data_IF_098137410640
#
_entry.id   IF_098137410640
#
_cell.length_a   1.000
_cell.length_b   1.000
_cell.length_c   1.000
_cell.angle_alpha   90.00
_cell.angle_beta   90.00
_cell.angle_gamma   90.00
#
_symmetry.space_group_name_H-M   'P 1'
#
loop_
_entity.id
_entity.type
_entity.pdbx_description
1 polymer ?
#
# COMPACT_ATOMS: atom_id res chain seq x y z
N UNK A 1 32.19 -37.11 47.87
CA UNK A 1 31.93 -37.04 49.55
C UNK A 1 30.43 -37.22 49.18
N UNK A 2 30.10 -38.35 49.56
CA UNK A 2 29.78 -39.02 51.03
C UNK A 2 28.75 -37.69 51.26
N UNK A 3 27.19 -37.36 51.85
CA UNK A 3 26.29 -39.36 52.57
C UNK A 3 25.21 -38.66 52.02
N UNK A 4 24.28 -40.01 51.47
CA UNK A 4 23.35 -41.07 52.85
C UNK A 4 22.09 -40.53 52.97
N UNK A 5 20.82 -40.83 52.86
CA UNK A 5 19.82 -41.54 53.01
C UNK A 5 19.99 -42.29 54.26
N UNK A 6 18.74 -42.67 55.76
CA UNK A 6 17.52 -43.39 55.37
C UNK A 6 16.42 -43.65 56.21
N UNK A 7 15.37 -43.85 55.39
CA UNK A 7 14.48 -45.05 55.59
C UNK A 7 13.18 -44.97 56.88
N UNK A 8 12.50 -45.35 56.84
CA UNK A 8 11.65 -46.46 57.40
C UNK A 8 10.76 -46.09 59.35
N UNK A 9 9.64 -46.86 59.69
CA UNK A 9 8.81 -47.78 59.16
C UNK A 9 7.56 -47.55 59.72
N UNK A 10 6.57 -48.46 59.48
CA UNK A 10 5.55 -49.31 59.70
C UNK A 10 4.65 -49.42 61.33
N UNK A 11 3.67 -49.62 61.14
CA UNK A 11 2.32 -50.25 61.81
C UNK A 11 1.63 -49.58 62.49
N UNK A 12 -0.06 -49.74 61.26
CA UNK A 12 -0.76 -50.77 62.18
C UNK A 12 -0.97 -50.32 63.73
N UNK A 13 -2.40 -50.46 63.61
CA UNK A 13 -3.65 -50.58 65.05
C UNK A 13 -5.01 -50.97 64.46
N UNK A 14 -5.09 -52.20 65.22
CA UNK A 14 -6.69 -52.59 64.47
C UNK A 14 -7.44 -52.36 65.93
N UNK A 15 -9.11 -52.86 65.62
CA UNK A 15 -10.16 -52.86 67.11
C UNK A 15 -10.61 -52.11 66.68
N UNK A 16 -11.70 -51.90 66.69
CA UNK A 16 -13.11 -52.95 67.34
C UNK A 16 -14.26 -53.06 66.26
N UNK A 17 -14.83 -54.15 66.61
CA UNK A 17 -17.01 -54.53 66.11
C UNK A 17 -17.55 -53.64 67.18
N UNK A 18 -18.31 -53.61 66.35
CA UNK A 18 -19.78 -53.63 67.72
C UNK A 18 -21.47 -53.64 66.75
N UNK A 19 -21.94 -54.83 66.55
CA UNK A 19 -23.28 -55.26 65.81
C UNK A 19 -24.44 -55.19 66.85
N UNK A 20 -25.66 -54.07 66.36
CA UNK A 20 -26.97 -54.24 66.78
C UNK A 20 -27.42 -53.02 65.75
N UNK A 21 -28.51 -53.82 64.77
CA UNK A 21 -29.66 -54.86 65.23
C UNK A 21 -30.37 -54.09 65.64
N UNK A 22 -31.42 -53.12 64.87
CA UNK A 22 -32.56 -52.76 64.85
C UNK A 22 -33.38 -52.40 63.62
N UNK A 23 -34.32 -53.14 63.23
CA UNK A 23 -35.11 -52.91 62.23
C UNK A 23 -36.23 -51.57 62.39
N UNK A 24 -36.29 -50.71 61.36
CA UNK A 24 -38.02 -49.98 61.52
C UNK A 24 -38.17 -49.55 60.03
N UNK A 25 -39.24 -49.98 59.75
CA UNK A 25 -39.63 -49.62 58.91
C UNK A 25 -40.34 -48.57 58.63
N UNK A 26 -40.07 -47.60 57.82
CA UNK A 26 -40.38 -46.25 57.31
C UNK A 26 -40.39 -46.11 56.10
N UNK A 27 -41.82 -45.54 55.56
CA UNK A 27 -42.52 -45.20 54.75
C UNK A 27 -42.15 -44.10 54.20
N UNK A 28 -41.69 -43.53 53.35
CA UNK A 28 -41.76 -41.96 53.21
C UNK A 28 -42.02 -41.76 51.34
N UNK A 29 -42.68 -41.05 50.84
CA UNK A 29 -43.59 -40.96 49.17
C UNK A 29 -42.83 -40.58 48.66
N UNK A 30 -43.10 -40.34 47.13
CA UNK A 30 -42.17 -39.97 45.99
C UNK A 30 -42.60 -39.01 46.17
N UNK A 31 -41.55 -37.37 45.79
CA UNK A 31 -41.92 -36.85 45.43
C UNK A 31 -41.52 -36.49 44.36
N UNK A 32 -42.72 -36.93 43.24
CA UNK A 32 -42.06 -36.48 41.66
C UNK A 32 -42.12 -34.69 41.38
N UNK A 33 -40.46 -34.75 41.14
CA UNK A 33 -40.31 -33.46 40.86
C UNK A 33 -40.17 -33.29 39.27
N UNK A 34 -41.56 -32.80 38.72
CA UNK A 34 -41.18 -32.61 37.48
C UNK A 34 -40.45 -31.15 37.01
N UNK A 35 -38.85 -31.40 36.73
CA UNK A 35 -38.11 -31.00 36.01
C UNK A 35 -38.84 -30.29 34.54
N UNK A 36 -39.01 -28.56 34.99
CA UNK A 36 -39.33 -27.73 33.49
C UNK A 36 -37.84 -28.00 33.01
N UNK A 37 -37.22 -29.18 31.84
CA UNK A 37 -36.39 -28.61 31.01
C UNK A 37 -36.41 -28.07 29.92
N UNK A 38 -36.39 -26.40 30.35
CA UNK A 38 -36.36 -25.39 29.39
C UNK A 38 -35.61 -26.03 28.68
N UNK A 39 -35.72 -26.56 27.38
CA UNK A 39 -35.09 -26.41 26.12
C UNK A 39 -35.23 -24.90 25.16
N UNK A 40 -33.42 -24.16 26.12
CA UNK A 40 -33.19 -23.01 25.14
C UNK A 40 -32.47 -23.83 23.65
N UNK A 41 -33.37 -23.02 23.07
CA UNK A 41 -32.80 -23.35 21.37
C UNK A 41 -31.40 -23.38 21.08
N UNK A 42 -30.38 -23.35 21.18
CA UNK A 42 -29.36 -23.32 20.90
C UNK A 42 -29.04 -23.69 19.74
N UNK A 43 -29.23 -22.13 18.97
CA UNK A 43 -29.21 -21.59 17.45
C UNK A 43 -27.58 -21.38 17.24
N UNK A 44 -27.70 -22.80 16.70
CA UNK A 44 -25.62 -22.57 15.88
C UNK A 44 -26.00 -21.60 14.94
N UNK A 45 -25.17 -20.17 15.54
CA UNK A 45 -25.02 -19.28 14.62
C UNK A 45 -23.94 -19.91 13.10
N UNK A 46 -24.28 -20.54 11.85
CA UNK A 46 -23.32 -20.84 11.43
C UNK A 46 -22.31 -19.51 10.92
N UNK A 47 -21.09 -19.32 11.43
CA UNK A 47 -20.07 -18.89 10.74
C UNK A 47 -20.56 -17.76 9.58
N UNK A 48 -21.25 -16.72 9.63
CA UNK A 48 -21.29 -15.86 8.42
C UNK A 48 -19.95 -15.47 7.91
N UNK A 49 -19.53 -15.94 6.62
CA UNK A 49 -18.71 -15.56 6.00
C UNK A 49 -18.15 -14.48 5.66
N UNK A 50 -17.45 -13.21 6.46
CA UNK A 50 -17.53 -12.03 6.36
C UNK A 50 -16.33 -11.41 5.79
N UNK A 51 -17.52 -10.34 4.77
CA UNK A 51 -16.04 -9.79 4.00
C UNK A 51 -15.44 -8.44 4.99
N UNK A 52 -14.11 -8.94 5.18
CA UNK A 52 -13.63 -7.96 5.83
C UNK A 52 -13.15 -6.87 5.11
N UNK A 53 -13.35 -5.55 5.11
CA UNK A 53 -12.99 -4.56 4.60
C UNK A 53 -12.21 -3.55 5.28
N UNK A 54 -10.72 -2.81 4.93
CA UNK A 54 -10.22 -2.88 5.81
C UNK A 54 -9.55 -1.13 4.90
N UNK A 55 -9.67 0.49 5.26
CA UNK A 55 -9.27 1.40 4.47
C UNK A 55 -8.09 1.77 5.01
N UNK A 56 -7.26 2.39 4.99
CA UNK A 56 -5.76 3.37 4.75
C UNK A 56 -5.64 4.04 3.94
N UNK A 57 -5.06 5.43 4.34
CA UNK A 57 -5.85 6.13 5.35
C UNK A 57 -6.84 6.34 5.96
N UNK A 58 -8.13 6.84 6.87
CA UNK A 58 -9.18 7.17 6.90
C UNK A 58 -9.79 8.28 6.95
N UNK A 59 -8.65 9.44 6.51
CA UNK A 59 -8.70 10.48 6.01
C UNK A 59 -7.88 10.96 4.81
N UNK A 60 -7.94 10.50 3.20
CA UNK A 60 -6.77 10.54 2.63
C UNK A 60 -7.06 12.05 2.08
N UNK A 61 -5.82 12.88 2.06
CA UNK A 61 -5.77 14.16 1.49
C UNK A 61 -5.82 13.77 -0.21
N UNK A 62 -5.92 14.85 -0.48
CA UNK A 62 -5.51 14.91 -2.44
C UNK A 62 -4.18 14.91 -2.35
N UNK A 63 -4.16 13.69 -3.63
CA UNK A 63 -2.35 13.22 -3.53
C UNK A 63 -2.14 12.08 -3.07
N UNK A 64 -2.92 11.54 -2.22
CA UNK A 64 -2.35 10.58 -1.20
C UNK A 64 -3.05 9.18 -2.04
N UNK A 65 -2.11 8.35 -1.43
CA UNK A 65 -2.53 6.75 -1.95
C UNK A 65 -3.79 5.86 -1.08
N UNK A 66 -5.18 5.57 -1.21
CA UNK A 66 -5.76 4.65 -0.44
C UNK A 66 -5.66 3.15 -0.73
N UNK A 67 -5.01 2.74 0.34
CA UNK A 67 -5.10 0.82 0.66
C UNK A 67 -6.46 0.81 1.00
N UNK A 68 -6.70 0.09 0.04
CA UNK A 68 -8.13 -0.94 0.32
C UNK A 68 -7.90 -2.52 0.44
N UNK A 69 -7.20 -3.08 2.13
CA UNK A 69 -6.95 -4.31 2.19
C UNK A 69 -8.33 -5.37 2.52
N UNK A 70 -8.72 -6.35 2.20
CA UNK A 70 -9.63 -7.12 2.07
C UNK A 70 -9.36 -8.57 2.45
N UNK A 71 -9.84 -9.07 3.56
CA UNK A 71 -9.78 -10.34 4.15
C UNK A 71 -11.46 -11.17 3.93
N UNK A 72 -11.01 -12.50 2.86
CA UNK A 72 -11.99 -13.96 3.16
C UNK A 72 -11.63 -14.46 4.21
N UNK A 73 -13.11 -14.85 4.73
CA UNK A 73 -12.95 -15.92 6.00
C UNK A 73 -12.60 -16.84 4.87
N UNK A 74 -13.20 -17.62 3.99
CA UNK A 74 -12.97 -18.70 2.98
C UNK A 74 -13.31 -18.09 1.57
N UNK A 75 -12.69 -18.20 0.56
CA UNK A 75 -11.95 -18.07 -1.00
C UNK A 75 -13.42 -19.24 -1.36
N UNK A 76 -14.73 -18.64 -1.87
CA UNK A 76 -15.26 -19.23 -2.68
C UNK A 76 -14.58 -19.13 -3.54
N UNK A 77 -13.45 -20.21 -4.55
CA UNK A 77 -12.83 -20.72 -5.41
C UNK A 77 -13.50 -20.16 -6.82
N UNK A 78 -14.62 -19.37 -7.02
CA UNK A 78 -15.18 -18.73 -7.92
C UNK A 78 -15.01 -17.29 -8.55
N UNK A 79 -14.86 -16.87 -7.54
CA UNK A 79 -14.00 -15.18 -7.82
C UNK A 79 -13.51 -14.19 -6.86
N UNK A 80 -12.13 -13.80 -7.73
CA UNK A 80 -11.57 -12.75 -7.03
C UNK A 80 -12.13 -11.31 -6.49
N UNK A 81 -12.11 -10.93 -5.34
CA UNK A 81 -12.57 -9.80 -5.06
C UNK A 81 -12.23 -8.33 -5.87
N UNK A 82 -13.57 -7.78 -5.80
CA UNK A 82 -13.39 -6.35 -6.71
C UNK A 82 -13.49 -4.74 -6.03
N UNK A 83 -12.83 -3.94 -6.42
CA UNK A 83 -12.69 -2.79 -5.90
C UNK A 83 -13.14 -1.47 -7.08
N UNK A 84 -14.21 -1.03 -7.18
CA UNK A 84 -14.57 0.27 -7.39
C UNK A 84 -15.24 1.65 -6.98
N UNK A 85 -14.94 2.33 -7.28
CA UNK A 85 -15.28 4.15 -7.22
C UNK A 85 -16.14 4.83 -8.62
N UNK A 86 -17.26 4.66 -8.26
CA UNK A 86 -18.43 4.79 -9.44
C UNK A 86 -17.96 3.74 -10.22
N UNK A 87 -17.84 3.72 -11.53
CA UNK A 87 -17.95 3.34 -13.00
C UNK A 87 -16.08 2.55 -12.82
N UNK A 88 -15.25 2.92 -11.86
CA UNK A 88 -13.69 2.90 -12.32
C UNK A 88 -13.67 1.81 -11.53
N UNK A 89 -12.85 0.73 -12.13
CA UNK A 89 -12.62 -0.47 -11.43
C UNK A 89 -11.00 -0.06 -11.33
N UNK A 90 -10.50 -0.72 -9.53
CA UNK A 90 -9.02 -0.77 -9.42
C UNK A 90 -8.48 -2.51 -9.63
N UNK A 91 -7.60 -2.39 -9.98
CA UNK A 91 -6.71 -3.41 -9.55
C UNK A 91 -6.70 -4.25 -8.52
N UNK A 92 -6.75 -5.14 -7.87
CA UNK A 92 -6.90 -6.56 -6.90
C UNK A 92 -5.75 -7.25 -7.23
N UNK A 93 -4.95 -7.16 -5.96
CA UNK A 93 -3.82 -8.12 -6.03
C UNK A 93 -3.74 -8.59 -4.81
N UNK A 94 -3.89 -9.88 -4.93
CA UNK A 94 -3.05 -10.97 -3.60
C UNK A 94 -2.09 -10.65 -2.68
N UNK A 95 -2.40 -10.49 -1.17
CA UNK A 95 -0.90 -10.26 -0.66
C UNK A 95 -0.63 -11.53 0.30
N UNK A 96 -1.73 -12.24 0.75
CA UNK A 96 -1.36 -13.40 1.05
C UNK A 96 -2.55 -14.51 1.01
N UNK A 97 -2.66 -15.58 1.04
CA UNK A 97 -3.77 -16.59 1.58
C UNK A 97 -5.00 -16.21 2.15
N UNK A 98 -6.10 -15.70 1.34
CA UNK A 98 -7.19 -14.65 1.60
C UNK A 98 -7.16 -13.22 1.68
N UNK A 99 -6.51 -12.77 1.47
CA UNK A 99 -5.60 -11.16 2.01
C UNK A 99 -5.56 -10.56 0.19
N UNK A 100 -6.51 -9.30 0.30
CA UNK A 100 -6.28 -8.96 -1.10
C UNK A 100 -5.65 -7.30 -0.82
N UNK A 101 -5.36 -6.57 -1.43
CA UNK A 101 -5.26 -5.45 -1.51
C UNK A 101 -5.46 -4.55 -3.26
N UNK A 102 -6.58 -3.49 -2.83
CA UNK A 102 -6.21 -2.27 -4.27
C UNK A 102 -5.77 -1.51 -3.66
N UNK A 103 -5.39 -0.10 -4.64
CA UNK A 103 -4.79 1.11 -4.48
C UNK A 103 -5.44 2.09 -5.40
N UNK A 104 -6.11 2.96 -4.68
CA UNK A 104 -6.81 4.01 -5.31
C UNK A 104 -6.37 5.45 -5.04
N UNK A 105 -5.52 5.77 -5.86
CA UNK A 105 -4.90 7.04 -6.13
C UNK A 105 -5.66 8.32 -6.13
N UNK A 106 -5.28 9.32 -5.53
CA UNK A 106 -6.01 10.87 -5.48
C UNK A 106 -5.02 11.73 -6.08
N UNK A 107 -5.43 12.84 -7.04
CA UNK A 107 -4.76 13.66 -7.48
C UNK A 107 -5.26 14.93 -7.17
N UNK A 108 -4.31 16.11 -7.37
CA UNK A 108 -4.86 17.57 -7.40
C UNK A 108 -5.86 18.12 -8.07
N UNK A 109 -5.99 17.02 -8.62
CA UNK A 109 -7.22 17.51 -10.34
C UNK A 109 -8.63 17.21 -9.94
N UNK A 110 -8.32 16.24 -8.57
CA UNK A 110 -9.96 15.78 -8.41
C UNK A 110 -10.45 16.68 -6.94
N UNK A 111 -11.85 16.47 -7.15
CA UNK A 111 -12.81 17.40 -6.25
C UNK A 111 -13.05 16.53 -4.69
N UNK A 112 -12.46 17.58 -3.39
CA UNK A 112 -12.22 16.84 -2.41
C UNK A 112 -13.79 16.25 -2.21
N UNK A 113 -14.31 15.67 -1.05
CA UNK A 113 -15.20 15.09 -0.93
C UNK A 113 -15.64 13.72 -0.26
N UNK A 114 -16.63 12.98 -0.04
CA UNK A 114 -16.61 11.39 0.17
C UNK A 114 -16.92 10.72 -0.51
N UNK A 115 -16.27 10.04 -0.99
CA UNK A 115 -16.19 8.51 -1.83
C UNK A 115 -16.71 7.49 -1.46
N UNK A 116 -17.48 6.66 -2.15
CA UNK A 116 -18.01 5.80 -1.98
C UNK A 116 -17.03 4.61 -2.66
N UNK A 117 -16.63 4.14 -1.71
CA UNK A 117 -15.64 2.71 -2.12
C UNK A 117 -16.56 1.23 -2.64
N UNK A 118 -16.78 0.74 -3.12
CA UNK A 118 -17.68 -0.40 -3.53
C UNK A 118 -16.22 -1.59 -3.52
N UNK A 119 -16.46 -2.48 -2.40
CA UNK A 119 -16.01 -3.67 -2.55
C UNK A 119 -16.73 -4.76 -2.95
N UNK A 120 -16.87 -6.13 -3.92
CA UNK A 120 -17.31 -7.15 -3.61
C UNK A 120 -16.48 -8.43 -3.17
N UNK A 121 -16.75 -9.35 -2.46
CA UNK A 121 -16.18 -10.76 -2.72
C UNK A 121 -17.22 -11.58 -1.49
N UNK A 122 -16.74 -12.92 -1.82
CA UNK A 122 -17.68 -13.87 -1.64
C UNK A 122 -19.25 -13.48 -1.25
N UNK A 123 -19.72 -13.10 -2.52
CA UNK A 123 -21.21 -12.82 -2.67
C UNK A 123 -21.63 -11.65 -2.35
N UNK A 124 -20.97 -11.29 -1.14
CA UNK A 124 -21.28 -10.02 -0.29
C UNK A 124 -20.33 -8.75 -1.23
N UNK A 125 -21.21 -7.54 -0.67
CA UNK A 125 -20.65 -6.10 -1.38
C UNK A 125 -20.94 -5.68 -0.49
N UNK A 126 -19.65 -5.09 0.42
CA UNK A 126 -19.38 -3.34 1.01
C UNK A 126 -19.45 -2.41 0.12
N UNK A 127 -20.18 -1.00 0.80
CA UNK A 127 -20.03 0.10 0.29
C UNK A 127 -19.43 1.18 2.03
N UNK A 128 -17.95 1.17 1.68
CA UNK A 128 -17.70 2.33 2.62
C UNK A 128 -17.61 3.78 2.56
N UNK A 129 -17.92 4.81 3.26
CA UNK A 129 -17.72 5.98 2.35
C UNK A 129 -16.12 6.82 3.71
N UNK A 130 -15.45 7.33 2.33
CA UNK A 130 -13.84 8.32 2.61
C UNK A 130 -14.42 8.96 1.98
N UNK A 131 -14.01 10.08 3.31
CA UNK A 131 -13.83 11.67 2.99
C UNK A 131 -12.53 11.79 2.82
N UNK A 132 -12.28 12.16 1.07
CA UNK A 132 -11.40 12.82 0.65
C UNK A 132 -11.27 14.37 0.79
N UNK A 133 -9.99 14.51 1.98
CA UNK A 133 -10.12 16.40 2.50
C UNK A 133 -9.54 16.54 1.14
N UNK A 134 -9.59 18.14 1.11
CA UNK A 134 -8.78 19.23 0.40
C UNK A 134 -7.09 19.30 1.07
N UNK A 135 -6.15 19.27 -0.19
CA UNK A 135 -4.42 19.72 0.31
C UNK A 135 -4.53 21.05 0.10
N UNK A 136 -3.79 21.83 0.55
CA UNK A 136 -3.13 23.18 -0.11
C UNK A 136 -2.04 22.87 -0.97
N UNK A 137 -2.41 23.19 -1.99
CA UNK A 137 -1.16 23.20 -2.94
C UNK A 137 -0.68 24.58 -3.43
N UNK A 138 0.90 24.75 -3.20
CA UNK A 138 2.00 26.10 -3.43
C UNK A 138 1.34 26.54 -5.17
N UNK A 139 1.26 27.68 -5.50
CA UNK A 139 1.09 28.09 -6.58
C UNK A 139 2.95 28.92 -7.04
N UNK A 140 3.92 28.27 -8.15
CA UNK A 140 4.52 28.54 -8.51
C UNK A 140 4.92 29.60 -9.69
N UNK A 141 5.07 30.56 -10.02
CA UNK A 141 5.42 31.13 -11.11
C UNK A 141 6.75 30.86 -11.72
N UNK A 142 6.68 30.65 -13.08
CA UNK A 142 7.80 30.33 -13.52
C UNK A 142 7.75 30.83 -15.49
N UNK A 143 9.11 31.13 -15.49
CA UNK A 143 8.99 31.61 -16.92
C UNK A 143 10.22 31.36 -17.63
N UNK A 144 10.08 30.58 -18.74
CA UNK A 144 10.12 28.97 -19.46
C UNK A 144 11.30 29.98 -20.54
N UNK A 145 12.55 30.14 -20.86
CA UNK A 145 13.15 30.59 -21.60
C UNK A 145 12.66 30.22 -23.37
N UNK A 146 12.76 30.92 -24.56
CA UNK A 146 12.39 30.21 -26.20
C UNK A 146 13.02 28.77 -25.72
N UNK A 147 12.13 28.03 -26.63
CA UNK A 147 12.57 26.53 -26.77
C UNK A 147 12.55 25.77 -25.41
N UNK A 148 12.66 25.90 -24.62
CA UNK A 148 12.20 25.46 -23.26
C UNK A 148 11.10 24.50 -22.53
N UNK A 149 9.78 25.03 -23.46
CA UNK A 149 8.96 24.57 -23.12
C UNK A 149 7.94 23.14 -23.30
N UNK A 150 7.44 22.75 -22.48
CA UNK A 150 6.92 21.30 -22.73
C UNK A 150 6.32 20.69 -24.24
N UNK A 151 6.24 21.97 -25.27
CA UNK A 151 5.90 21.92 -26.73
C UNK A 151 7.07 20.60 -27.31
N UNK A 152 8.39 20.27 -26.57
CA UNK A 152 9.18 19.53 -27.27
C UNK A 152 9.28 18.08 -26.99
N UNK A 153 8.03 17.96 -26.59
CA UNK A 153 8.13 16.20 -26.13
C UNK A 153 7.47 15.20 -27.30
N UNK A 154 8.20 14.20 -27.51
CA UNK A 154 8.60 13.41 -28.89
C UNK A 154 7.37 12.61 -28.78
N UNK A 155 5.97 12.16 -29.46
CA UNK A 155 5.42 10.95 -28.94
C UNK A 155 5.80 9.48 -28.76
N UNK A 156 7.48 8.92 -29.17
CA UNK A 156 8.25 7.99 -28.68
C UNK A 156 7.97 8.37 -27.24
N UNK A 157 8.55 9.43 -26.74
CA UNK A 157 8.70 9.82 -25.31
C UNK A 157 7.35 9.52 -24.22
N UNK A 158 6.71 10.16 -25.15
CA UNK A 158 5.33 10.03 -24.43
C UNK A 158 4.19 8.33 -24.16
N UNK A 159 4.87 8.17 -25.50
CA UNK A 159 4.10 6.79 -25.31
C UNK A 159 4.47 5.80 -24.45
N UNK A 160 6.30 5.93 -24.55
CA UNK A 160 6.99 4.99 -23.31
C UNK A 160 6.72 5.08 -21.94
N UNK A 161 6.46 6.96 -21.78
CA UNK A 161 6.10 7.26 -20.54
C UNK A 161 4.72 6.64 -19.90
N UNK A 162 3.77 6.75 -20.81
CA UNK A 162 2.34 6.24 -20.70
C UNK A 162 2.35 4.85 -20.56
N UNK A 163 2.68 3.94 -21.54
CA UNK A 163 3.34 2.50 -20.95
C UNK A 163 3.79 1.60 -20.00
N UNK A 164 4.73 2.66 -19.13
CA UNK A 164 5.65 2.78 -17.70
C UNK A 164 4.29 2.60 -16.89
N UNK A 165 3.42 4.19 -16.49
CA UNK A 165 2.62 4.25 -15.59
C UNK A 165 1.58 3.42 -15.68
N UNK A 166 1.30 2.89 -16.89
CA UNK A 166 0.47 1.54 -16.97
C UNK A 166 0.60 0.35 -16.63
N UNK A 167 1.94 0.20 -15.91
CA UNK A 167 2.11 -1.26 -15.46
C UNK A 167 1.92 -1.82 -14.26
N UNK A 168 1.16 -3.03 -14.43
CA UNK A 168 0.08 -3.37 -13.35
C UNK A 168 0.90 -4.76 -12.72
N UNK A 169 1.87 -5.65 -13.21
CA UNK A 169 2.72 -6.79 -12.24
C UNK A 169 2.35 -6.83 -11.17
N UNK A 170 1.59 -8.10 -11.09
CA UNK A 170 0.97 -8.58 -10.04
C UNK A 170 2.53 -9.22 -9.00
N UNK A 171 3.37 -9.58 -9.12
CA UNK A 171 4.73 -9.39 -8.45
C UNK A 171 5.07 -7.99 -7.48
N UNK A 172 4.52 -8.04 -6.46
CA UNK A 172 5.02 -6.78 -5.20
C UNK A 172 6.46 -7.40 -4.96
N UNK A 173 7.47 -6.07 -5.37
CA UNK A 173 8.81 -6.10 -5.15
C UNK A 173 9.16 -5.45 -3.93
N UNK A 174 8.34 -4.40 -3.16
CA UNK A 174 9.18 -3.70 -2.26
C UNK A 174 8.72 -4.29 -1.28
N UNK A 175 9.76 -3.74 -0.31
CA UNK A 175 9.40 -4.45 1.45
C UNK A 175 9.33 -2.99 2.26
N UNK A 176 8.60 -2.51 3.37
CA UNK A 176 8.65 -1.67 4.02
C UNK A 176 8.51 0.10 3.61
N UNK A 177 8.75 0.73 3.94
CA UNK A 177 8.68 2.54 3.37
C UNK A 177 9.92 2.74 2.16
N UNK A 178 9.39 3.38 1.19
CA UNK A 178 10.76 4.01 0.27
C UNK A 178 11.94 4.81 0.77
N UNK A 179 12.97 4.38 0.06
CA UNK A 179 14.02 5.86 1.15
C UNK A 179 13.57 7.10 -0.24
N UNK A 180 14.56 7.93 0.47
CA UNK A 180 14.65 8.83 -0.49
C UNK A 180 15.50 9.24 -1.32
N UNK A 181 15.43 8.96 -2.77
CA UNK A 181 16.40 8.48 -3.18
C UNK A 181 17.47 9.53 -3.71
N UNK A 182 17.71 9.98 -3.11
CA UNK A 182 18.95 11.95 -3.20
C UNK A 182 18.61 12.48 -1.74
N UNK A 183 19.91 12.77 -1.44
CA UNK A 183 20.18 13.65 0.16
C UNK A 183 20.17 15.01 -0.21
N UNK A 184 19.77 15.49 -1.48
CA UNK A 184 19.72 17.02 -1.53
C UNK A 184 18.52 17.25 -1.07
N UNK A 185 18.30 18.56 -0.42
CA UNK A 185 16.87 19.20 -0.26
C UNK A 185 15.67 18.97 -1.26
N UNK A 186 14.19 19.18 -0.75
CA UNK A 186 13.30 18.84 -1.53
C UNK A 186 13.25 20.81 -2.30
N UNK A 187 13.63 20.69 -3.12
CA UNK A 187 13.65 22.41 -3.73
C UNK A 187 11.89 22.86 -4.42
N UNK A 188 11.07 21.54 -4.86
CA UNK A 188 10.40 21.53 -5.49
C UNK A 188 9.07 20.37 -4.78
N UNK A 189 7.74 20.83 -4.12
CA UNK A 189 6.80 19.55 -3.63
C UNK A 189 6.17 18.99 -4.65
N UNK A 190 5.47 17.95 -4.65
CA UNK A 190 4.07 17.59 -5.45
C UNK A 190 3.25 18.30 -5.41
N UNK A 191 2.46 18.29 -6.32
CA UNK A 191 1.13 19.60 -6.49
C UNK A 191 1.47 20.89 -6.64
N UNK A 192 2.87 21.30 -6.77
CA UNK A 192 2.75 22.50 -7.04
C UNK A 192 1.97 22.90 -8.15
N UNK A 193 0.69 23.91 -8.25
CA UNK A 193 0.60 24.87 -9.58
C UNK A 193 0.99 25.75 -9.95
N UNK A 194 1.25 25.70 -11.32
CA UNK A 194 1.88 26.84 -12.17
C UNK A 194 1.58 27.35 -12.92
N UNK A 195 2.23 28.59 -13.35
CA UNK A 195 2.45 29.73 -14.22
C UNK A 195 2.99 29.84 -14.86
N UNK A 196 2.81 29.64 -16.29
CA UNK A 196 4.13 29.26 -17.48
C UNK A 196 4.12 30.71 -18.29
N UNK A 197 4.89 31.92 -17.86
CA UNK A 197 4.61 32.73 -18.56
C UNK A 197 3.37 33.64 -18.37
N UNK A 198 3.03 33.69 -17.41
CA UNK A 198 2.02 34.54 -17.44
C UNK A 198 0.36 33.34 -17.38
N UNK A 199 0.48 32.30 -17.65
CA UNK A 199 -0.64 31.68 -18.25
C UNK A 199 -0.78 30.34 -16.99
N UNK A 200 -1.82 30.36 -16.09
CA UNK A 200 -2.11 29.47 -15.56
C UNK A 200 -2.15 28.10 -16.13
N UNK A 201 -1.41 26.92 -15.79
CA UNK A 201 -1.79 25.60 -16.31
C UNK A 201 -2.80 24.76 -15.18
N UNK A 202 -4.09 24.97 -16.24
CA UNK A 202 -5.59 24.37 -15.68
C UNK A 202 -5.58 22.55 -15.16
N UNK A 203 -5.11 22.29 -16.28
CA UNK A 203 -4.90 20.57 -15.79
C UNK A 203 -3.31 20.45 -15.93
N UNK A 204 -2.13 20.87 -14.81
CA UNK A 204 -1.04 20.49 -14.70
C UNK A 204 -0.83 21.14 -13.43
N UNK A 205 0.13 19.80 -12.58
CA UNK A 205 0.59 20.22 -11.31
C UNK A 205 1.60 19.81 -11.36
N UNK A 206 3.20 19.82 -10.42
CA UNK A 206 4.16 19.03 -10.40
C UNK A 206 3.96 17.72 -9.72
N UNK A 207 4.16 16.48 -10.64
CA UNK A 207 3.84 15.20 -10.57
C UNK A 207 5.28 14.36 -10.24
N UNK A 208 5.75 14.81 -8.80
CA UNK A 208 6.59 14.63 -8.31
C UNK A 208 7.50 15.40 -7.55
N UNK A 209 8.69 14.70 -6.33
CA UNK A 209 9.67 15.88 -5.79
C UNK A 209 10.66 15.94 -6.29
N UNK A 210 11.15 17.72 -6.21
CA UNK A 210 12.65 18.05 -7.17
C UNK A 210 13.59 17.96 -6.01
N UNK A 211 14.62 17.00 -6.17
CA UNK A 211 15.67 17.59 -5.40
C UNK A 211 16.82 18.19 -5.49
N UNK A 212 17.02 19.19 -5.19
CA UNK A 212 18.35 20.04 -5.33
C UNK A 212 19.55 19.27 -5.33
N UNK A 213 20.59 18.98 -5.92
CA UNK A 213 21.58 18.29 -6.00
C UNK A 213 22.10 18.66 -6.91
N UNK A 214 23.46 18.60 -6.70
CA UNK A 214 24.58 18.82 -7.32
C UNK A 214 24.60 17.96 -8.72
N UNK A 215 25.45 18.08 -9.87
CA UNK A 215 25.39 17.18 -11.43
C UNK A 215 26.24 16.15 -10.90
N UNK A 216 26.22 15.52 -10.98
CA UNK A 216 26.91 13.63 -10.61
C UNK A 216 26.40 13.26 -9.06
N UNK A 217 25.46 13.93 -8.32
CA UNK A 217 25.36 13.94 -7.12
C UNK A 217 24.17 12.12 -7.17
N UNK A 218 24.53 10.89 -6.43
CA UNK A 218 24.01 9.82 -6.52
C UNK A 218 22.42 10.02 -6.58
N UNK A 219 21.78 9.31 -7.11
CA UNK A 219 20.47 8.54 -7.52
C UNK A 219 19.90 7.52 -7.00
N UNK A 220 19.64 6.96 -6.16
CA UNK A 220 19.19 5.41 -6.03
C UNK A 220 17.64 5.44 -5.68
N UNK A 221 17.43 3.48 -6.09
CA UNK A 221 16.40 3.19 -6.09
C UNK A 221 15.79 3.16 -4.71
N UNK A 222 14.41 3.85 -4.44
CA UNK A 222 13.67 4.31 -3.53
C UNK A 222 13.05 3.14 -2.56
N UNK A 223 12.72 2.01 -3.43
CA UNK A 223 12.60 0.53 -2.73
C UNK A 223 12.87 -0.62 -4.07
N UNK A 224 13.26 -1.93 -4.07
CA UNK A 224 13.27 -3.08 -4.79
C UNK A 224 12.58 -3.11 -5.91
N UNK A 225 12.75 -3.50 -7.12
CA UNK A 225 12.05 -3.25 -8.36
C UNK A 225 12.62 -3.76 -9.87
N UNK A 226 12.01 -3.49 -10.68
CA UNK A 226 12.87 -4.15 -11.88
C UNK A 226 12.43 -3.12 -12.94
N UNK A 227 13.56 -2.48 -13.64
CA UNK A 227 13.81 -1.65 -14.00
C UNK A 227 13.00 -1.69 -15.73
N UNK A 228 12.35 -0.98 -15.75
CA UNK A 228 11.05 -1.03 -17.06
C UNK A 228 10.99 -0.24 -17.95
N UNK A 229 12.17 0.97 -17.75
CA UNK A 229 12.25 2.09 -18.74
C UNK A 229 13.30 3.32 -18.20
N UNK A 230 14.00 2.77 -19.83
CA UNK A 230 15.12 3.80 -19.81
C UNK A 230 14.86 4.54 -20.76
N UNK A 231 14.90 5.57 -20.87
CA UNK A 231 15.36 6.64 -21.81
C UNK A 231 15.85 7.57 -21.82
N UNK A 232 16.87 8.03 -22.82
CA UNK A 232 17.92 9.16 -23.50
C UNK A 232 17.43 9.95 -23.88
N UNK A 233 18.28 11.40 -24.31
CA UNK A 233 18.16 12.52 -25.13
C UNK A 233 18.18 11.78 -26.31
N UNK A 234 19.48 10.91 -26.61
CA UNK A 234 19.80 10.52 -27.81
C UNK A 234 18.79 9.57 -28.70
N UNK A 235 17.41 8.75 -28.06
CA UNK A 235 16.58 7.91 -27.92
C UNK A 235 14.79 8.92 -28.59
N UNK A 236 15.19 10.74 -27.68
CA UNK A 236 13.99 11.24 -27.89
C UNK A 236 13.58 11.91 -26.58
N UNK A 237 14.28 11.59 -25.73
CA UNK A 237 13.14 11.92 -24.74
C UNK A 237 13.62 13.38 -24.39
N UNK A 238 12.97 14.57 -25.04
CA UNK A 238 13.53 15.97 -25.16
C UNK A 238 12.73 16.69 -24.22
N UNK A 239 12.15 16.32 -23.01
CA UNK A 239 11.27 16.48 -22.32
C UNK A 239 11.57 16.15 -20.79
N UNK A 240 11.66 14.57 -20.84
CA UNK A 240 12.01 13.86 -19.54
C UNK A 240 13.35 14.11 -19.50
N UNK A 241 14.58 14.12 -20.56
CA UNK A 241 15.57 13.53 -20.33
C UNK A 241 16.02 12.27 -20.05
N UNK A 242 17.16 11.97 -19.99
CA UNK A 242 18.11 10.86 -19.32
C UNK A 242 17.10 10.51 -18.06
N UNK A 243 16.10 9.20 -18.09
CA UNK A 243 15.66 8.56 -17.15
C UNK A 243 15.55 7.35 -16.83
N UNK A 244 15.07 7.02 -15.75
CA UNK A 244 15.23 5.54 -15.21
C UNK A 244 13.52 5.51 -14.78
N UNK A 245 13.15 4.40 -15.52
CA UNK A 245 11.85 3.97 -14.56
C UNK A 245 11.79 2.68 -13.48
N UNK A 246 11.04 2.59 -12.72
CA UNK A 246 11.41 0.84 -12.04
C UNK A 246 9.85 0.99 -11.53
N UNK A 247 9.51 -0.13 -11.83
CA UNK A 247 8.47 -1.04 -11.68
C UNK A 247 8.62 -2.00 -10.05
N UNK A 248 7.65 -1.24 -8.84
CA UNK A 248 7.73 -2.02 -7.97
C UNK A 248 6.73 -2.96 -7.65
N UNK A 249 5.77 -3.38 -8.85
CA UNK A 249 4.95 -3.89 -8.73
C UNK A 249 3.43 -3.21 -8.67
N UNK A 250 2.43 -3.76 -8.34
CA UNK A 250 1.33 -3.90 -8.15
C UNK A 250 0.67 -2.90 -8.81
N UNK A 251 0.96 -2.09 -9.49
CA UNK A 251 0.75 -0.63 -10.13
C UNK A 251 1.17 0.77 -9.60
N UNK A 252 2.46 -0.19 -8.86
CA UNK A 252 3.34 1.36 -8.08
C UNK A 252 4.61 1.15 -8.69
N UNK A 253 4.92 2.58 -10.06
CA UNK A 253 6.57 2.76 -10.30
C UNK A 253 6.94 4.00 -9.99
N UNK A 254 8.01 4.09 -9.75
CA UNK A 254 8.82 4.98 -10.11
C UNK A 254 9.56 5.61 -11.02
N UNK A 255 9.18 6.96 -11.26
CA UNK A 255 10.48 7.59 -12.41
C UNK A 255 11.42 8.89 -11.93
N UNK A 256 12.90 8.59 -12.84
CA UNK A 256 13.58 9.71 -12.04
C UNK A 256 14.29 9.93 -13.19
N UNK A 257 13.87 11.42 -13.52
CA UNK A 257 14.12 12.46 -14.73
C UNK A 257 15.18 12.96 -14.53
N UNK A 258 15.80 14.04 -15.74
CA UNK A 258 17.00 15.04 -15.81
C UNK A 258 18.26 14.42 -15.66
N UNK A 259 18.30 12.77 -15.61
CA UNK A 259 19.54 12.01 -15.26
C UNK A 259 20.96 12.86 -15.86
N UNK A 260 22.21 12.86 -15.29
CA UNK A 260 23.46 13.09 -16.29
C UNK A 260 23.51 11.56 -16.92
N UNK A 261 23.88 10.55 -15.80
CA UNK A 261 24.29 8.99 -15.91
C UNK A 261 23.15 8.27 -15.90
N UNK A 262 22.98 7.04 -16.27
CA UNK A 262 22.32 5.95 -15.73
C UNK A 262 23.60 4.85 -15.72
N UNK A 263 23.28 4.11 -14.86
CA UNK A 263 23.61 3.02 -14.75
C UNK A 263 23.01 1.50 -14.08
N UNK A 264 21.92 2.01 -14.60
CA UNK A 264 21.07 0.29 -14.93
C UNK A 264 20.51 0.28 -16.24
N UNK A 265 19.67 -0.81 -16.42
CA UNK A 265 19.53 -1.10 -18.03
C UNK A 265 18.00 -1.85 -17.64
N UNK A 266 17.33 -1.51 -18.76
CA UNK A 266 15.54 -2.27 -18.95
C UNK A 266 15.67 -3.79 -18.45
N UNK A 267 15.00 -4.05 -17.67
CA UNK A 267 14.88 -5.60 -17.69
C UNK A 267 16.00 -6.10 -15.91
N UNK A 268 16.96 -4.83 -15.22
CA UNK A 268 17.12 -5.08 -14.35
C UNK A 268 16.43 -5.35 -12.75
N UNK A 269 16.79 -6.35 -12.70
CA UNK A 269 16.34 -6.54 -10.91
C UNK A 269 17.22 -5.61 -9.73
N UNK A 270 16.54 -4.25 -9.41
CA UNK A 270 17.57 -3.53 -8.01
C UNK A 270 16.86 -3.51 -6.79
N UNK A 271 17.32 -2.88 -5.76
CA UNK A 271 17.42 -3.80 -4.59
C UNK A 271 17.02 -2.14 -3.95
N UNK A 272 16.58 -1.79 -2.72
CA UNK A 272 16.69 -0.31 -2.37
C UNK A 272 17.91 0.40 -1.84
N UNK A 273 18.13 1.55 -2.17
CA UNK A 273 19.43 1.86 -2.19
C UNK A 273 20.69 1.57 -3.00
N UNK A 274 20.00 0.86 -3.88
CA UNK A 274 21.25 0.74 -5.44
C UNK A 274 20.81 1.87 -6.51
N UNK A 275 22.52 2.15 -6.44
CA UNK A 275 22.75 2.95 -7.40
C UNK A 275 22.18 3.17 -8.52
N UNK A 276 21.12 4.09 -9.27
CA UNK A 276 20.46 3.95 -10.60
C UNK A 276 20.94 5.18 -11.96
N UNK A 277 21.73 5.63 -11.20
CA UNK A 277 22.16 7.58 -11.98
C UNK A 277 22.73 8.34 -11.22
N UNK A 278 23.05 9.04 -11.83
CA UNK A 278 23.25 10.63 -10.72
C UNK A 278 22.83 11.55 -12.01
N UNK A 279 22.51 12.46 -11.08
CA UNK A 279 21.51 13.79 -10.86
C UNK A 279 22.51 14.73 -12.13
N UNK A 280 21.44 14.90 -13.18
CA UNK A 280 21.80 16.03 -14.04
C UNK A 280 20.79 17.07 -14.25
N UNK A 281 21.09 17.25 -15.60
CA UNK A 281 20.53 18.55 -16.06
C UNK A 281 19.47 18.11 -17.43
N UNK A 282 19.84 16.88 -18.25
CA UNK A 282 18.93 16.91 -19.39
C UNK A 282 17.89 17.31 -19.65
N UNK A 283 17.19 17.10 -20.87
CA UNK A 283 15.61 17.55 -20.85
C UNK A 283 15.40 18.61 -21.23
N UNK A 284 13.98 19.38 -20.73
CA UNK A 284 13.10 20.41 -19.87
C UNK A 284 13.68 20.74 -18.30
N UNK A 285 14.79 21.05 -18.16
CA UNK A 285 15.22 21.14 -16.91
C UNK A 285 16.05 22.58 -16.94
N UNK A 286 15.96 23.32 -16.02
CA UNK A 286 16.67 24.40 -15.59
C UNK A 286 18.12 24.73 -14.87
N UNK A 287 18.25 23.58 -14.48
CA UNK A 287 19.41 23.32 -13.33
C UNK A 287 19.80 21.96 -12.84
N UNK A 288 20.96 21.46 -12.30
CA UNK A 288 20.98 20.53 -11.87
C UNK A 288 19.94 20.05 -10.66
N UNK A 289 19.26 19.01 -10.94
CA UNK A 289 17.92 19.01 -9.84
C UNK A 289 17.64 17.14 -10.42
N UNK A 290 17.12 16.71 -9.32
CA UNK A 290 16.29 14.92 -9.23
C UNK A 290 14.73 15.41 -9.35
N UNK A 291 14.53 15.05 -10.28
CA UNK A 291 12.38 14.76 -10.64
C UNK A 291 12.77 13.17 -10.04
N UNK A 292 11.57 13.09 -9.22
CA UNK A 292 11.24 11.92 -8.70
C UNK A 292 9.93 11.56 -8.12
N UNK A 293 9.10 11.19 -9.58
CA UNK A 293 7.40 10.75 -9.33
C UNK A 293 7.11 9.64 -9.09
N UNK A 294 6.45 9.62 -8.32
CA UNK A 294 5.60 8.02 -7.48
C UNK A 294 4.18 7.80 -8.42
N UNK A 295 3.75 7.24 -9.05
CA UNK A 295 2.80 6.64 -9.51
C UNK A 295 2.12 5.81 -9.40
N UNK A 296 0.43 5.03 -8.63
CA UNK A 296 -0.02 4.19 -8.37
C UNK A 296 -1.13 4.01 -9.49
N UNK A 297 -1.30 2.98 -10.35
CA UNK A 297 -2.42 2.59 -11.17
C UNK A 297 -2.21 3.87 -12.23
N UNK A 298 -1.17 4.26 -12.75
CA UNK A 298 -1.24 5.21 -13.74
C UNK A 298 -1.35 6.66 -13.32
N UNK A 299 -1.45 6.84 -12.19
CA UNK A 299 -2.07 8.04 -11.48
C UNK A 299 -0.66 8.63 -10.56
N UNK A 300 -0.02 9.89 -10.46
CA UNK A 300 0.98 10.47 -9.99
C UNK A 300 0.21 10.91 -8.41
N UNK A 301 1.16 10.39 -7.58
CA UNK A 301 1.02 10.50 -5.74
C UNK A 301 1.63 11.32 -5.43
N UNK A 302 1.69 11.49 -4.12
CA UNK A 302 2.89 12.42 -3.68
C UNK A 302 3.22 11.15 -2.95
N UNK A 303 4.69 11.02 -2.91
CA UNK A 303 5.82 10.31 -2.95
C UNK A 303 6.35 10.33 -1.26
N UNK A 304 6.26 11.36 -0.72
CA UNK A 304 6.36 11.65 0.93
C UNK A 304 5.05 10.82 1.73
N UNK A 305 4.33 10.23 1.25
CA UNK A 305 3.24 9.36 2.27
C UNK A 305 4.22 7.93 1.73
N UNK A 306 4.51 7.55 0.74
CA UNK A 306 5.15 6.26 0.73
C UNK A 306 6.67 6.18 1.64
N UNK A 307 7.35 7.29 1.85
CA UNK A 307 8.33 7.32 2.64
C UNK A 307 8.32 7.33 3.92
N UNK A 308 7.14 7.44 4.69
CA UNK A 308 6.53 7.57 5.51
C UNK A 308 5.77 6.58 6.33
N UNK A 309 5.39 5.95 5.66
CA UNK A 309 3.75 4.82 6.18
C UNK A 309 4.71 3.55 4.85
N UNK A 310 4.14 2.43 5.65
CA UNK A 310 4.20 0.95 5.10
C UNK A 310 3.32 0.88 4.11
N UNK A 311 3.08 0.44 2.93
CA UNK A 311 1.65 -0.30 2.30
C UNK A 311 1.95 -2.04 2.10
N UNK A 312 2.23 -2.45 3.19
CA UNK A 312 1.96 -4.09 2.86
C UNK A 312 0.30 -4.61 3.16
#
# INVERSE_FOLDING_TARGET
MITKIPNSNYQKNKCSFDIRGEKHNYFLPVNLFIGFCAALPITLALPVEALQVQINPKNPRLGDTVSVVINLDNPDNTNNPTVSVGEKTYPVFAVSPNKYRAFIPTTPLEKPGTRKIRVSGNGQVQELSVPVVTRRFPVQRITLPPGKSADGATQHELNRAAAFKALQTPQKYWNGKFLRPNNGRISTIYGVRRYYNGKFANDYYHRGLDYAGAAGSRVVAPAAGKVALVGTVAQGFRVHGNTVGIDHGQGVVSIFLHLNRINVKEGDLVKAGQLIGTVGSTGASTGPHLHWGLYVNGLSIDPTSWKNKTFE
#
